data_IF_162787473422
#
_entry.id   IF_162787473422
#
_cell.length_a   1.000
_cell.length_b   1.000
_cell.length_c   1.000
_cell.angle_alpha   90.00
_cell.angle_beta   90.00
_cell.angle_gamma   90.00
#
_symmetry.space_group_name_H-M   'P 1'
#
loop_
_entity.id
_entity.type
_entity.pdbx_description
1 polymer ?
#
# COMPACT_ATOMS: atom_id res chain seq x y z
N UNK A 1 6.41 -26.00 25.65
CA UNK A 1 7.42 -25.26 25.12
C UNK A 1 6.69 -23.25 25.42
N UNK A 2 7.02 -22.22 25.91
CA UNK A 2 6.41 -20.99 25.73
C UNK A 2 6.44 -20.60 24.16
N UNK A 3 5.77 -20.06 23.54
CA UNK A 3 5.33 -19.96 22.83
C UNK A 3 6.69 -18.72 22.38
N UNK A 4 7.29 -18.36 21.23
CA UNK A 4 7.95 -17.63 21.33
C UNK A 4 8.28 -16.69 19.80
N UNK A 5 8.09 -15.37 19.49
CA UNK A 5 8.62 -14.72 18.74
C UNK A 5 9.60 -14.12 18.12
N UNK A 6 10.13 -14.12 16.83
CA UNK A 6 11.48 -13.72 16.21
C UNK A 6 11.48 -11.81 16.77
N UNK A 7 9.98 -11.16 16.31
CA UNK A 7 9.82 -9.78 15.54
C UNK A 7 7.98 -9.67 16.66
N UNK A 8 8.06 -8.70 17.30
CA UNK A 8 7.04 -8.14 17.45
C UNK A 8 6.51 -7.17 16.66
N UNK A 9 5.21 -6.77 16.59
CA UNK A 9 4.77 -5.52 15.84
C UNK A 9 3.93 -4.94 16.58
N UNK A 10 3.92 -3.37 16.72
CA UNK A 10 2.66 -2.66 17.65
C UNK A 10 1.86 -2.31 16.72
N UNK A 11 0.62 -2.32 16.71
CA UNK A 11 -0.21 -1.56 15.63
C UNK A 11 -0.83 -2.91 14.66
N UNK A 12 -2.14 -3.21 14.92
CA UNK A 12 -2.51 -3.94 13.40
C UNK A 12 -3.07 -2.80 12.65
N UNK A 13 -3.12 -1.98 11.70
CA UNK A 13 -3.41 -0.97 10.66
C UNK A 13 -2.35 -1.23 9.44
N UNK A 14 -3.02 -1.31 8.18
CA UNK A 14 -2.01 -1.23 7.24
C UNK A 14 -0.86 -1.66 7.15
N UNK A 15 0.34 -0.85 8.18
CA UNK A 15 1.49 -0.69 8.07
C UNK A 15 2.22 -2.43 9.25
N UNK A 16 1.45 -2.33 9.74
CA UNK A 16 1.68 -3.36 10.96
C UNK A 16 1.16 -5.04 9.72
N UNK A 17 -0.08 -4.85 9.70
CA UNK A 17 -0.40 -6.05 8.95
C UNK A 17 0.64 -6.70 7.73
N UNK A 18 0.66 -5.77 6.78
CA UNK A 18 1.94 -5.43 5.44
C UNK A 18 2.78 -5.81 6.09
N UNK A 19 3.48 -5.31 6.90
CA UNK A 19 5.13 -5.77 7.54
C UNK A 19 5.02 -7.50 7.85
N UNK A 20 4.23 -8.01 8.91
CA UNK A 20 4.06 -8.76 9.82
C UNK A 20 3.62 -9.95 7.99
N UNK A 21 3.01 -9.70 6.97
CA UNK A 21 2.74 -10.52 5.81
C UNK A 21 3.95 -10.62 5.28
N UNK A 22 4.98 -9.96 4.80
CA UNK A 22 6.46 -9.88 4.61
C UNK A 22 6.82 -10.97 4.99
N UNK A 23 7.02 -10.57 6.58
CA UNK A 23 8.09 -10.86 7.20
C UNK A 23 7.76 -12.33 7.37
N UNK A 24 6.27 -12.83 7.68
CA UNK A 24 5.67 -14.59 7.37
C UNK A 24 6.04 -14.99 6.23
N UNK A 25 6.22 -14.46 5.10
CA UNK A 25 6.48 -14.76 3.62
C UNK A 25 7.73 -15.15 4.17
N UNK A 26 9.02 -14.82 5.00
CA UNK A 26 10.31 -15.06 4.53
C UNK A 26 10.76 -15.68 5.89
N UNK A 27 9.71 -16.53 6.54
CA UNK A 27 9.91 -17.41 7.29
C UNK A 27 10.23 -16.61 8.91
N UNK A 28 9.56 -15.18 8.90
CA UNK A 28 10.12 -14.69 10.58
C UNK A 28 8.74 -15.43 11.51
N UNK A 29 9.34 -15.60 12.40
CA UNK A 29 7.69 -15.78 13.67
C UNK A 29 7.64 -14.49 13.81
N UNK A 30 6.43 -14.24 13.40
CA UNK A 30 5.62 -12.69 13.86
C UNK A 30 4.60 -12.84 15.05
N UNK A 31 4.53 -11.76 15.92
CA UNK A 31 3.63 -11.57 16.87
C UNK A 31 3.17 -10.37 16.61
N UNK A 32 1.71 -9.54 16.37
CA UNK A 32 0.97 -8.74 15.96
C UNK A 32 0.02 -8.26 17.17
N UNK A 33 0.57 -7.19 17.80
CA UNK A 33 -0.19 -6.73 18.80
C UNK A 33 -0.92 -6.07 18.56
N UNK A 34 -2.23 -5.63 18.97
CA UNK A 34 -3.34 -4.69 18.49
C UNK A 34 -4.49 -4.59 19.43
N UNK A 35 -3.95 -3.05 20.15
CA UNK A 35 -4.82 -2.76 21.13
C UNK A 35 -6.47 -2.85 21.52
N UNK A 36 -6.96 -3.19 20.18
CA UNK A 36 -8.50 -3.01 19.96
C UNK A 36 -8.67 -4.03 19.06
N UNK A 37 -9.46 -3.53 17.83
CA UNK A 37 -9.27 -4.39 16.63
C UNK A 37 -8.61 -3.61 15.28
N UNK A 38 -8.16 -4.91 14.32
CA UNK A 38 -7.81 -4.64 13.12
C UNK A 38 -7.92 -3.34 12.68
N UNK A 39 -7.02 -2.49 11.95
CA UNK A 39 -7.50 -1.01 11.40
C UNK A 39 -8.73 -0.45 12.43
N UNK A 40 -8.93 -0.39 13.52
CA UNK A 40 -9.23 0.58 14.33
C UNK A 40 -8.89 1.97 14.06
N UNK A 41 -7.40 2.29 13.65
CA UNK A 41 -7.09 3.70 13.41
C UNK A 41 -7.02 4.85 12.29
N UNK A 42 -5.86 5.17 11.82
CA UNK A 42 -6.22 5.72 10.63
C UNK A 42 -6.48 4.53 8.86
N UNK A 43 -5.81 3.87 9.26
CA UNK A 43 -6.71 2.63 8.12
C UNK A 43 -8.03 2.40 8.28
N UNK A 44 -8.53 2.16 9.05
CA UNK A 44 -10.07 2.01 9.06
C UNK A 44 -10.96 3.17 8.58
N UNK A 45 -10.47 4.41 9.02
CA UNK A 45 -11.04 6.16 8.43
C UNK A 45 -10.25 6.04 7.16
N UNK A 46 -9.54 5.77 6.27
CA UNK A 46 -9.31 5.75 5.07
C UNK A 46 -10.44 5.94 4.19
N UNK A 47 -10.28 6.71 2.92
CA UNK A 47 -11.18 6.91 1.84
C UNK A 47 -10.29 5.66 1.19
N UNK A 48 -9.41 4.46 1.22
CA UNK A 48 -9.04 3.10 0.67
C UNK A 48 -9.10 3.47 -1.20
N UNK A 49 -8.43 4.77 -1.32
CA UNK A 49 -7.41 5.21 -2.53
C UNK A 49 -6.47 4.42 -2.86
N UNK A 50 -6.23 3.96 -3.84
CA UNK A 50 -4.71 3.28 -4.32
C UNK A 50 -4.55 4.24 -5.30
N UNK A 51 -3.71 5.33 -5.59
CA UNK A 51 -2.87 5.65 -6.61
C UNK A 51 -1.40 5.29 -6.85
N UNK A 52 -1.29 5.34 -8.17
CA UNK A 52 0.10 5.60 -8.67
C UNK A 52 0.52 7.15 -9.47
N UNK A 53 -0.05 8.15 -9.28
CA UNK A 53 0.09 9.26 -9.67
C UNK A 53 0.92 9.98 -8.17
N UNK A 54 2.22 10.83 -8.19
CA UNK A 54 2.74 11.14 -7.35
C UNK A 54 4.02 12.04 -8.25
N UNK A 55 4.21 13.26 -7.54
CA UNK A 55 5.21 14.34 -8.41
C UNK A 55 6.57 13.90 -8.01
N UNK A 56 6.84 12.94 -7.01
CA UNK A 56 8.14 12.20 -7.18
C UNK A 56 8.12 11.14 -7.80
N UNK A 57 9.59 10.58 -8.47
CA UNK A 57 9.52 9.45 -9.49
C UNK A 57 9.64 8.47 -8.08
N UNK A 58 10.42 8.88 -6.89
CA UNK A 58 11.01 7.59 -6.09
C UNK A 58 9.33 6.81 -5.45
N UNK A 59 8.00 8.28 -5.18
CA UNK A 59 6.91 7.95 -4.63
C UNK A 59 6.21 7.10 -5.27
N UNK A 60 6.35 7.45 -7.17
CA UNK A 60 5.63 6.98 -7.92
C UNK A 60 5.97 5.33 -8.02
N UNK A 61 7.14 5.12 -8.23
CA UNK A 61 7.97 3.68 -8.47
C UNK A 61 7.41 2.87 -7.10
N UNK A 62 7.58 3.44 -5.82
CA UNK A 62 7.16 2.41 -4.72
C UNK A 62 5.11 2.22 -4.50
N UNK A 63 4.52 3.29 -5.05
CA UNK A 63 3.01 2.97 -5.24
C UNK A 63 2.71 2.15 -6.35
N UNK A 64 3.62 1.90 -7.30
CA UNK A 64 3.69 0.96 -8.38
C UNK A 64 3.96 -0.10 -7.91
N UNK A 65 5.13 -0.88 -7.28
CA UNK A 65 5.58 -1.68 -6.64
C UNK A 65 4.24 -2.02 -5.72
N UNK A 66 3.51 -1.15 -4.61
CA UNK A 66 2.65 -1.65 -3.95
C UNK A 66 1.39 -1.93 -4.84
N UNK A 67 1.35 -1.35 -5.86
CA UNK A 67 -0.21 -1.41 -6.78
C UNK A 67 -0.56 -3.35 -7.26
N UNK A 68 0.64 -3.25 -7.63
CA UNK A 68 1.26 -4.84 -8.46
C UNK A 68 0.49 -5.64 -7.07
N UNK A 69 0.60 -5.55 -5.84
CA UNK A 69 -0.32 -6.69 -4.80
C UNK A 69 -1.89 -6.28 -4.88
N UNK A 70 -2.03 -4.98 -5.16
CA UNK A 70 -3.55 -4.67 -5.34
C UNK A 70 -4.37 -5.63 -6.37
N UNK A 71 -3.38 -5.42 -7.61
CA UNK A 71 -4.17 -5.64 -9.19
C UNK A 71 -4.37 -7.54 -8.94
N UNK A 72 -2.89 -7.71 -8.26
CA UNK A 72 -2.97 -9.81 -8.30
C UNK A 72 -3.32 -9.96 -6.99
N UNK A 73 -4.31 -9.38 -6.10
CA UNK A 73 -4.07 -9.84 -4.79
C UNK A 73 -4.46 -11.10 -4.63
N UNK A 74 -5.43 -11.53 -4.75
CA UNK A 74 -5.75 -13.62 -5.11
C UNK A 74 -4.61 -14.40 -5.05
N UNK A 75 -3.84 -13.82 -6.29
CA UNK A 75 -2.44 -14.92 -6.24
C UNK A 75 -1.54 -14.38 -5.05
N UNK A 76 -1.15 -13.25 -4.62
CA UNK A 76 -0.55 -12.76 -4.15
C UNK A 76 0.04 -12.98 -2.28
N UNK A 77 -1.71 -12.30 -2.37
CA UNK A 77 -2.12 -12.48 -0.27
C UNK A 77 -3.26 -13.72 -0.34
N UNK A 78 -4.30 -13.83 -1.45
CA UNK A 78 -5.19 -14.59 -0.75
C UNK A 78 -6.66 -14.08 -0.39
N UNK A 79 -7.71 -14.52 -1.06
CA UNK A 79 -9.24 -13.65 -0.69
C UNK A 79 -9.50 -12.48 -1.72
N UNK A 80 -10.22 -11.88 -0.98
CA UNK A 80 -10.42 -10.26 -1.97
C UNK A 80 -10.45 -9.57 -1.20
N UNK A 81 -9.59 -8.17 -1.45
CA UNK A 81 -9.52 -6.94 -0.78
C UNK A 81 -10.81 -5.88 -1.14
N UNK A 82 -11.34 -6.37 -1.79
CA UNK A 82 -12.19 -4.89 -2.89
C UNK A 82 -12.08 -4.29 -3.76
N UNK A 83 -10.36 -4.23 -4.28
CA UNK A 83 -9.93 -3.55 -4.58
C UNK A 83 -10.87 -3.35 -6.37
N UNK A 84 -10.93 -2.20 -6.71
CA UNK A 84 -11.42 -1.76 -8.11
C UNK A 84 -11.19 -0.97 -8.67
N UNK A 85 -10.88 -1.01 -10.11
CA UNK A 85 -9.81 -0.53 -10.86
C UNK A 85 -10.88 0.99 -11.81
N UNK A 86 -11.12 1.82 -11.19
CA UNK A 86 -11.86 2.98 -11.09
C UNK A 86 -11.07 3.90 -11.51
N UNK A 87 -9.73 4.52 -12.19
CA UNK A 87 -9.65 5.24 -12.38
C UNK A 87 -9.42 6.64 -11.75
N UNK A 88 -8.17 7.96 -12.36
CA UNK A 88 -9.34 9.01 -11.76
C UNK A 88 -8.69 10.09 -12.74
N UNK A 89 -9.41 11.30 -12.71
CA UNK A 89 -8.93 12.04 -13.38
C UNK A 89 -8.60 13.57 -12.91
N UNK A 90 -7.31 13.90 -13.28
CA UNK A 90 -6.22 15.09 -12.74
C UNK A 90 -6.64 16.40 -13.46
N UNK A 91 -6.85 16.85 -12.80
CA UNK A 91 -7.39 18.16 -13.39
C UNK A 91 -6.44 19.40 -12.81
N UNK A 92 -5.65 20.11 -13.86
CA UNK A 92 -4.35 20.91 -13.46
C UNK A 92 -4.75 22.50 -14.25
N UNK A 93 -4.41 23.49 -13.68
CA UNK A 93 -4.81 24.75 -13.84
C UNK A 93 -3.86 25.04 -15.57
N UNK A 94 -4.27 25.81 -16.44
CA UNK A 94 -3.14 25.91 -17.21
C UNK A 94 -1.76 26.04 -17.37
N UNK A 95 -1.41 27.66 -16.33
CA UNK A 95 0.13 27.14 -15.51
C UNK A 95 0.92 26.00 -14.88
N UNK A 96 -0.17 25.08 -14.68
CA UNK A 96 0.60 23.69 -14.47
C UNK A 96 0.67 22.87 -15.75
N UNK A 97 0.55 22.93 -16.91
CA UNK A 97 0.60 21.83 -17.96
C UNK A 97 1.56 21.64 -18.42
N UNK A 98 2.75 22.34 -18.66
CA UNK A 98 4.15 21.54 -18.00
C UNK A 98 4.65 20.88 -17.43
N UNK A 99 4.29 20.98 -15.93
CA UNK A 99 4.35 20.31 -15.18
C UNK A 99 3.63 19.02 -15.08
N UNK A 100 2.92 18.69 -15.53
CA UNK A 100 2.11 17.63 -15.41
C UNK A 100 2.10 16.98 -16.28
N UNK A 101 2.44 17.36 -18.06
CA UNK A 101 3.62 17.01 -18.91
C UNK A 101 4.37 15.89 -18.48
N UNK A 102 5.19 16.88 -17.71
CA UNK A 102 7.27 16.26 -16.76
C UNK A 102 6.36 15.29 -16.46
N UNK A 103 5.37 15.15 -15.39
CA UNK A 103 5.12 14.43 -14.36
C UNK A 103 4.10 12.75 -15.34
N UNK A 104 4.11 12.96 -16.45
CA UNK A 104 2.72 12.14 -17.27
C UNK A 104 4.08 11.20 -17.76
N UNK A 105 5.53 12.12 -18.32
CA UNK A 105 6.17 11.53 -18.87
C UNK A 105 7.45 10.73 -17.75
N UNK A 106 7.47 11.13 -16.51
CA UNK A 106 8.01 10.24 -15.60
C UNK A 106 7.39 9.27 -15.05
N UNK A 107 6.09 8.69 -15.10
CA UNK A 107 5.41 7.94 -14.88
C UNK A 107 5.40 6.27 -15.99
N UNK A 108 5.02 7.16 -17.16
CA UNK A 108 5.66 6.42 -18.57
C UNK A 108 7.03 5.91 -18.59
N UNK A 109 7.87 6.18 -18.06
CA UNK A 109 9.08 5.77 -17.67
C UNK A 109 9.33 4.72 -16.19
N UNK A 110 8.28 4.36 -15.51
CA UNK A 110 8.21 3.34 -14.75
C UNK A 110 7.62 2.26 -15.00
#
# INVERSE_FOLDING_TARGET
MKPTADMIIIGGGIHGASLAFHLAQRGVKVLLLEKSYLAAGATGRSSGLVRMHYDLELESRLAWESFQYFRDWRERVGGDCGFRRTGFIYIAPPEQTEALKANIQMHQRI
#
